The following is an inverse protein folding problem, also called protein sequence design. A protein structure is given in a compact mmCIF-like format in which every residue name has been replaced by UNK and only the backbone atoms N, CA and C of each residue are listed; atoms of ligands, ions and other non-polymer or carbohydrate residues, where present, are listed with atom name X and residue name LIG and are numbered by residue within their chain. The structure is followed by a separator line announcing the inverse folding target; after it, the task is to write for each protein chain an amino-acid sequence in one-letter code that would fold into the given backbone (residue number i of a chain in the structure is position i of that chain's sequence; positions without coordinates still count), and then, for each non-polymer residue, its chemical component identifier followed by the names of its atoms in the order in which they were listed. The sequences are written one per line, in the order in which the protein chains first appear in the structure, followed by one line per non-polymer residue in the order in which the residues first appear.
data_IF_278359115469
#
_entry.id   IF_278359115469
#
_cell.length_a   1.000
_cell.length_b   1.000
_cell.length_c   1.000
_cell.angle_alpha   90.00
_cell.angle_beta   90.00
_cell.angle_gamma   90.00
#
_symmetry.space_group_name_H-M   'P 1'
#
loop_
_entity.id
_entity.type
_entity.pdbx_description
1 polymer ?
#
# COMPACT_ATOMS: atom_id res chain seq x y z
N UNK A 1 -22.63 11.83 60.66
CA UNK A 1 -23.42 10.45 60.15
C UNK A 1 -24.13 10.39 59.14
N UNK A 2 -23.15 10.54 58.06
CA UNK A 2 -23.37 10.32 56.73
C UNK A 2 -24.05 8.98 56.24
N UNK A 3 -25.29 9.22 55.64
CA UNK A 3 -26.24 8.31 55.04
C UNK A 3 -26.01 7.36 54.38
N UNK A 4 -25.86 6.25 54.99
CA UNK A 4 -25.52 4.83 54.34
C UNK A 4 -26.15 4.69 53.05
N UNK A 5 -27.33 5.03 52.55
CA UNK A 5 -28.47 4.90 51.56
C UNK A 5 -27.68 5.83 50.21
N UNK A 6 -27.13 7.02 50.54
CA UNK A 6 -27.01 7.75 49.26
C UNK A 6 -25.28 6.79 48.53
N UNK A 7 -24.56 6.38 49.47
CA UNK A 7 -23.96 5.13 48.92
C UNK A 7 -24.45 4.22 48.06
N UNK A 8 -25.09 3.27 48.40
CA UNK A 8 -25.46 2.54 47.14
C UNK A 8 -26.66 2.85 45.75
N UNK A 9 -27.10 3.67 46.23
CA UNK A 9 -27.59 4.91 44.77
C UNK A 9 -26.76 4.54 43.86
N UNK A 10 -25.49 5.53 44.26
CA UNK A 10 -24.66 5.97 43.35
C UNK A 10 -24.13 4.58 42.54
N UNK A 11 -23.28 3.58 43.68
CA UNK A 11 -22.97 2.66 42.47
C UNK A 11 -24.29 1.78 41.63
N UNK A 12 -25.22 2.22 41.85
CA UNK A 12 -26.34 0.90 41.12
C UNK A 12 -26.18 2.17 39.80
N UNK A 13 -26.05 3.04 40.00
CA UNK A 13 -26.40 4.12 38.68
C UNK A 13 -25.11 4.09 37.63
N UNK A 14 -23.51 3.78 38.20
CA UNK A 14 -22.53 4.02 37.87
C UNK A 14 -22.78 2.32 37.02
N UNK A 15 -22.82 1.40 37.81
CA UNK A 15 -22.94 -0.51 37.08
C UNK A 15 -24.08 -0.35 35.33
N UNK A 16 -25.06 0.73 36.09
CA UNK A 16 -26.07 0.59 34.93
C UNK A 16 -25.77 1.45 33.57
N UNK A 17 -24.96 2.45 33.83
CA UNK A 17 -23.93 3.18 32.73
C UNK A 17 -23.09 2.57 32.20
N UNK A 18 -21.99 1.83 32.65
CA UNK A 18 -21.40 0.76 32.17
C UNK A 18 -21.65 -0.17 31.62
N UNK A 19 -23.13 -0.46 31.85
CA UNK A 19 -23.34 -2.12 31.23
C UNK A 19 -23.99 -1.73 30.07
N UNK A 20 -24.45 -0.16 29.62
CA UNK A 20 -24.90 0.30 28.30
C UNK A 20 -23.94 0.40 27.20
N UNK A 21 -22.83 1.20 27.68
CA UNK A 21 -21.89 1.14 26.93
C UNK A 21 -21.54 0.18 26.16
N UNK A 22 -21.34 -1.08 26.72
CA UNK A 22 -20.88 -2.24 25.83
C UNK A 22 -21.93 -2.97 25.09
N UNK A 23 -22.50 -2.12 24.60
CA UNK A 23 -23.97 -2.96 23.59
C UNK A 23 -23.50 -1.95 21.85
N UNK A 24 -22.89 -1.06 22.22
CA UNK A 24 -22.44 -0.35 20.82
C UNK A 24 -21.24 -0.49 20.12
N UNK A 25 -20.51 -1.82 19.93
CA UNK A 25 -19.48 -2.64 19.57
C UNK A 25 -20.79 -3.18 18.21
N UNK A 26 -21.03 -2.07 16.91
CA UNK A 26 -21.65 -2.88 16.07
C UNK A 26 -21.11 -4.06 15.07
N UNK A 27 -21.15 -4.75 15.30
CA UNK A 27 -20.11 -5.82 14.35
C UNK A 27 -20.27 -5.35 13.10
N UNK A 28 -18.80 -5.42 12.54
CA UNK A 28 -18.65 -4.82 10.88
C UNK A 28 -18.67 -5.62 10.04
N UNK A 29 -20.29 -5.31 9.55
CA UNK A 29 -21.11 -6.42 8.73
C UNK A 29 -20.21 -6.68 7.50
N UNK A 30 -19.70 -7.87 7.53
CA UNK A 30 -18.95 -8.15 6.26
C UNK A 30 -19.97 -8.37 5.22
N UNK A 31 -19.75 -7.13 4.26
CA UNK A 31 -20.56 -6.76 3.13
C UNK A 31 -19.98 -8.31 2.30
N UNK A 32 -21.24 -9.05 1.76
CA UNK A 32 -21.06 -10.08 0.41
C UNK A 32 -20.17 -8.91 -0.26
N UNK A 33 -19.17 -9.36 -0.64
CA UNK A 33 -18.56 -9.08 -2.03
C UNK A 33 -19.58 -10.27 -2.63
N UNK A 34 -20.10 -9.44 -4.14
CA UNK A 34 -20.39 -9.85 -5.03
C UNK A 34 -19.54 -8.89 -5.79
N UNK A 35 -18.41 -9.14 -6.11
CA UNK A 35 -17.06 -8.82 -6.92
C UNK A 35 -16.99 -9.49 -8.15
N UNK A 36 -17.04 -8.38 -9.60
CA UNK A 36 -16.71 -9.30 -10.73
C UNK A 36 -14.73 -9.38 -10.81
N UNK A 37 -14.25 -10.67 -11.55
CA UNK A 37 -12.83 -10.73 -11.37
C UNK A 37 -12.54 -11.79 -10.93
N UNK A 38 -11.36 -12.05 -11.08
CA UNK A 38 -10.62 -12.66 -10.44
C UNK A 38 -9.48 -12.50 -9.57
N UNK A 39 -9.45 -12.84 -8.09
CA UNK A 39 -9.10 -12.23 -7.28
C UNK A 39 -9.30 -13.27 -5.48
N UNK A 40 -8.00 -13.33 -4.35
CA UNK A 40 -7.70 -13.62 -3.53
C UNK A 40 -8.70 -12.82 -2.39
N UNK A 41 -9.60 -13.66 -1.38
CA UNK A 41 -9.94 -12.33 -0.27
C UNK A 41 -9.29 -12.72 0.89
N UNK A 42 -7.86 -12.25 1.60
CA UNK A 42 -7.39 -12.63 2.41
C UNK A 42 -7.76 -12.82 3.75
N UNK A 43 -8.42 -13.63 4.31
CA UNK A 43 -9.44 -13.68 5.49
C UNK A 43 -8.60 -13.26 6.97
N UNK A 44 -7.37 -13.43 6.81
CA UNK A 44 -6.27 -12.77 7.73
C UNK A 44 -5.86 -11.51 7.81
N UNK A 45 -6.82 -10.66 6.77
CA UNK A 45 -6.35 -9.32 6.56
C UNK A 45 -7.56 -8.34 6.99
N UNK A 46 -7.39 -7.52 7.34
CA UNK A 46 -8.40 -6.35 7.84
C UNK A 46 -8.58 -5.56 6.55
N UNK A 47 -9.91 -5.90 6.34
CA UNK A 47 -10.84 -4.18 4.85
C UNK A 47 -10.19 -2.90 5.52
N UNK A 48 -9.41 -2.39 4.65
CA UNK A 48 -10.00 -0.54 4.61
C UNK A 48 -10.05 -0.31 3.84
N UNK A 49 -11.14 -0.65 3.41
CA UNK A 49 -12.07 -0.20 2.40
C UNK A 49 -12.71 0.89 2.94
N UNK A 50 -13.05 2.19 2.04
CA UNK A 50 -13.84 3.21 2.24
C UNK A 50 -14.57 3.57 1.22
N UNK A 51 -16.00 3.82 0.95
CA UNK A 51 -17.07 4.10 0.45
C UNK A 51 -16.19 5.17 -0.77
N UNK A 52 -16.91 4.86 -1.95
CA UNK A 52 -16.67 5.71 -3.24
C UNK A 52 -14.71 5.69 -3.14
N UNK A 53 -13.83 5.11 -2.98
CA UNK A 53 -12.60 5.28 -2.74
C UNK A 53 -11.86 3.76 -2.88
N UNK A 54 -11.15 3.18 -3.23
CA UNK A 54 -10.05 2.18 -3.71
C UNK A 54 -9.36 2.56 -3.82
N UNK A 55 -8.15 1.61 -2.28
CA UNK A 55 -6.95 1.92 -2.30
C UNK A 55 -6.31 0.46 -2.90
N UNK A 56 -5.20 0.94 -3.95
CA UNK A 56 -4.30 0.10 -4.55
C UNK A 56 -2.80 0.17 -4.01
N UNK A 57 -2.36 -1.00 -3.39
CA UNK A 57 -1.24 -0.84 -3.01
C UNK A 57 -0.64 -2.09 -4.07
N UNK A 58 0.43 -1.94 -4.97
CA UNK A 58 1.16 -2.74 -5.55
C UNK A 58 2.56 -3.28 -4.66
N UNK A 59 2.61 -4.50 -4.79
CA UNK A 59 4.24 -5.24 -4.57
C UNK A 59 4.86 -5.39 -5.75
N UNK A 60 6.02 -4.43 -6.25
CA UNK A 60 6.45 -4.44 -7.26
C UNK A 60 8.31 -4.35 -6.90
N UNK A 61 8.86 -5.10 -7.83
CA UNK A 61 10.93 -5.25 -7.76
C UNK A 61 11.14 -4.29 -9.04
N UNK A 62 11.92 -3.16 -8.43
CA UNK A 62 12.32 -2.29 -9.37
C UNK A 62 12.62 -3.28 -10.61
N UNK A 63 13.64 -4.53 -10.53
CA UNK A 63 14.08 -5.06 -11.48
C UNK A 63 13.15 -5.88 -11.95
N UNK A 64 12.11 -5.94 -11.97
CA UNK A 64 10.85 -6.55 -12.62
C UNK A 64 10.33 -6.47 -13.97
N UNK A 65 10.59 -6.66 -15.30
CA UNK A 65 9.93 -5.89 -16.27
C UNK A 65 8.90 -6.12 -16.27
N UNK A 66 8.06 -7.16 -16.12
CA UNK A 66 6.53 -6.59 -15.36
C UNK A 66 6.19 -5.62 -14.37
N UNK A 67 7.15 -5.15 -13.42
CA UNK A 67 6.23 -4.14 -13.02
C UNK A 67 6.87 -3.15 -13.47
N UNK A 68 8.20 -2.85 -14.11
CA UNK A 68 8.17 -1.62 -15.04
C UNK A 68 7.12 -1.22 -16.57
N UNK A 69 6.29 -2.83 -16.67
CA UNK A 69 5.64 -2.27 -18.03
C UNK A 69 4.13 -1.90 -17.29
N UNK A 70 3.95 -2.26 -16.02
CA UNK A 70 2.97 -2.02 -15.19
C UNK A 70 2.62 -0.54 -15.16
N UNK A 71 3.83 0.12 -14.41
CA UNK A 71 4.10 1.40 -14.19
C UNK A 71 3.72 1.76 -15.41
N UNK A 72 4.21 1.70 -16.33
CA UNK A 72 4.46 2.32 -17.93
C UNK A 72 2.99 2.45 -18.28
N UNK A 73 2.43 1.50 -18.49
CA UNK A 73 1.22 0.90 -19.42
C UNK A 73 -0.30 1.28 -18.62
N UNK A 74 -0.30 0.58 -17.21
CA UNK A 74 -1.39 0.42 -16.74
C UNK A 74 -1.75 1.17 -15.38
N UNK A 75 -0.36 1.91 -14.45
CA UNK A 75 -0.84 3.24 -14.01
C UNK A 75 -1.11 4.15 -14.51
N UNK A 76 -1.01 4.83 -15.44
CA UNK A 76 -1.53 6.13 -15.94
C UNK A 76 -2.99 5.82 -16.77
N UNK A 77 -3.39 4.48 -17.09
CA UNK A 77 -4.75 3.89 -17.60
C UNK A 77 -5.68 4.05 -16.14
N UNK A 78 -4.97 3.50 -14.98
CA UNK A 78 -5.92 3.81 -14.02
C UNK A 78 -6.45 4.67 -12.98
N UNK A 79 -5.21 5.40 -13.25
CA UNK A 79 -4.96 7.20 -12.95
C UNK A 79 -6.03 8.14 -13.69
N UNK A 80 -5.87 7.88 -14.77
CA UNK A 80 -7.37 8.58 -15.73
C UNK A 80 -8.93 7.89 -15.84
N UNK A 81 -8.83 6.56 -15.93
CA UNK A 81 -9.93 5.72 -15.52
C UNK A 81 -10.67 6.26 -14.11
N UNK A 82 -10.06 6.04 -12.88
CA UNK A 82 -10.32 6.26 -11.48
C UNK A 82 -10.25 7.43 -10.70
N UNK A 83 -8.92 8.41 -11.33
CA UNK A 83 -8.92 9.71 -10.82
C UNK A 83 -8.73 9.92 -9.58
N UNK A 84 -9.31 10.71 -8.48
CA UNK A 84 -9.52 10.63 -6.83
C UNK A 84 -10.24 9.19 -6.47
N UNK A 85 -10.60 8.56 -6.69
CA UNK A 85 -11.47 7.24 -6.63
C UNK A 85 -10.20 6.42 -6.68
N UNK A 86 -9.37 6.32 -6.79
CA UNK A 86 -8.72 5.38 -6.82
C UNK A 86 -6.64 6.37 -6.28
N UNK A 87 -6.26 5.61 -5.17
CA UNK A 87 -5.01 5.60 -4.34
C UNK A 87 -4.36 4.54 -4.72
N UNK A 88 -3.13 4.87 -5.09
CA UNK A 88 -2.01 4.34 -5.69
C UNK A 88 -0.47 4.38 -5.00
N UNK A 89 -0.32 3.67 -3.78
CA UNK A 89 1.02 3.28 -3.43
C UNK A 89 1.59 2.25 -3.72
N UNK A 90 2.71 1.99 -3.88
CA UNK A 90 4.03 0.63 -4.24
C UNK A 90 4.42 0.73 -2.83
N UNK A 91 4.71 -0.75 -2.72
CA UNK A 91 5.91 -1.42 -2.07
C UNK A 91 6.76 -1.78 -2.41
N UNK A 92 7.91 -1.96 -2.04
CA UNK A 92 8.99 -1.97 -2.22
C UNK A 92 9.42 -3.67 -2.24
N UNK A 93 9.05 -4.96 -2.90
CA UNK A 93 9.10 -6.17 -2.28
C UNK A 93 10.27 -6.99 -3.63
N UNK A 94 11.31 -6.60 -3.05
CA UNK A 94 12.92 -7.19 -3.74
C UNK A 94 12.73 -8.92 -3.83
N UNK A 95 12.58 -9.46 -5.07
CA UNK A 95 12.21 -10.67 -5.27
C UNK A 95 13.36 -11.55 -6.36
N UNK A 96 14.08 -10.21 -7.12
CA UNK A 96 15.14 -10.46 -7.90
C UNK A 96 16.38 -10.90 -7.50
N UNK A 97 17.25 -11.80 -7.04
CA UNK A 97 18.50 -12.30 -6.67
C UNK A 97 19.49 -11.59 -7.03
N UNK A 98 20.88 -11.25 -6.00
CA UNK A 98 21.56 -10.61 -6.65
C UNK A 98 21.87 -9.06 -7.08
N UNK A 99 20.09 -8.95 -6.72
CA UNK A 99 20.13 -7.10 -6.77
C UNK A 99 20.50 -6.33 -5.71
N UNK A 100 21.14 -5.22 -6.14
CA UNK A 100 21.42 -4.22 -4.64
C UNK A 100 19.57 -3.56 -4.05
N UNK A 101 19.61 -3.57 -2.87
CA UNK A 101 18.45 -2.77 -2.32
C UNK A 101 18.73 -1.16 -2.67
N UNK A 102 19.54 -0.99 -3.09
CA UNK A 102 19.62 0.56 -2.66
C UNK A 102 18.75 1.32 -3.67
N UNK A 103 18.20 0.93 -4.72
CA UNK A 103 16.48 1.53 -5.25
C UNK A 103 15.33 1.48 -4.71
N UNK A 104 15.12 0.37 -3.42
CA UNK A 104 14.01 0.33 -3.20
C UNK A 104 14.03 1.55 -1.66
N UNK A 105 15.43 1.34 -0.92
CA UNK A 105 15.92 2.12 0.26
C UNK A 105 15.75 3.94 -0.42
N UNK A 106 16.11 4.16 -2.13
CA UNK A 106 15.68 5.80 -2.39
C UNK A 106 14.53 5.73 -2.86
N UNK A 107 13.70 5.05 -2.86
CA UNK A 107 11.96 5.37 -2.86
C UNK A 107 11.09 5.16 -1.89
N UNK A 108 11.90 4.83 -0.58
CA UNK A 108 11.23 4.86 0.67
C UNK A 108 11.66 6.15 0.97
N UNK A 109 12.83 6.55 1.15
CA UNK A 109 13.04 7.80 1.23
C UNK A 109 12.63 9.02 0.59
N UNK A 110 12.56 8.91 -0.85
CA UNK A 110 11.75 9.98 -1.43
C UNK A 110 9.92 9.53 -1.04
N UNK A 111 9.69 8.68 -0.50
CA UNK A 111 8.25 8.55 -0.13
C UNK A 111 8.10 9.36 1.59
N UNK A 112 9.16 9.46 2.57
CA UNK A 112 9.07 10.08 3.56
C UNK A 112 9.67 11.72 3.34
N UNK A 113 9.84 12.10 2.28
CA UNK A 113 9.78 13.38 1.36
C UNK A 113 8.82 13.71 0.66
N UNK A 114 7.82 12.91 1.02
CA UNK A 114 6.88 13.19 -0.54
C UNK A 114 6.66 13.35 -1.86
N UNK A 115 7.56 12.84 -2.27
CA UNK A 115 8.43 12.71 -3.83
C UNK A 115 8.57 10.87 -4.11
N UNK A 116 7.70 10.16 -3.86
CA UNK A 116 7.63 8.57 -3.86
C UNK A 116 7.14 8.29 -5.38
N UNK A 117 6.18 8.99 -5.84
CA UNK A 117 5.98 8.47 -7.41
C UNK A 117 7.16 9.00 -8.35
N UNK A 118 7.69 10.42 -7.91
CA UNK A 118 8.13 11.10 -9.26
C UNK A 118 10.00 9.93 -8.82
N UNK A 119 10.10 9.45 -7.47
CA UNK A 119 11.52 8.17 -7.41
C UNK A 119 11.09 7.12 -7.63
N UNK A 120 9.81 7.06 -8.14
CA UNK A 120 9.62 5.26 -8.59
C UNK A 120 9.73 5.15 -10.31
N UNK A 121 9.23 6.46 -10.87
CA UNK A 121 9.28 6.53 -12.28
C UNK A 121 10.89 6.91 -12.49
N UNK A 122 11.31 7.80 -12.34
CA UNK A 122 12.94 7.54 -12.39
C UNK A 122 13.70 6.71 -12.17
N UNK A 123 13.29 5.94 -11.23
CA UNK A 123 14.10 4.64 -10.95
C UNK A 123 13.53 3.53 -11.86
N UNK A 124 12.42 3.63 -12.48
CA UNK A 124 12.13 2.04 -13.53
C UNK A 124 12.82 2.84 -14.51
N UNK A 125 12.61 4.16 -15.13
CA UNK A 125 13.40 4.33 -15.64
C UNK A 125 14.83 4.07 -15.89
N UNK A 126 15.20 4.12 -14.89
CA UNK A 126 17.01 4.46 -14.93
C UNK A 126 17.38 2.51 -15.29
N UNK A 127 16.70 1.91 -14.81
CA UNK A 127 17.20 0.50 -14.72
C UNK A 127 16.55 -0.23 -15.91
N UNK A 128 15.29 -0.01 -16.70
CA UNK A 128 15.14 -0.74 -17.27
C UNK A 128 15.49 -0.23 -19.04
N UNK A 129 15.28 1.59 -18.82
CA UNK A 129 15.51 2.21 -20.69
C UNK A 129 17.20 2.81 -20.55
N UNK A 130 17.20 3.05 -19.62
CA UNK A 130 18.21 3.66 -19.47
C UNK A 130 20.01 2.16 -19.02
N UNK A 131 18.92 1.33 -18.90
CA UNK A 131 20.14 -0.13 -18.80
C UNK A 131 21.17 -0.20 -17.55
N UNK A 132 20.76 0.99 -16.43
CA UNK A 132 21.87 1.13 -15.62
C UNK A 132 21.19 0.61 -14.78
N UNK A 133 21.76 -0.94 -14.38
CA UNK A 133 20.92 -2.03 -13.23
C UNK A 133 21.47 -2.46 -12.65
N UNK A 134 23.13 -1.90 -12.34
CA UNK A 134 24.17 -2.41 -11.16
C UNK A 134 24.20 -1.31 -9.87
N UNK A 135 25.21 -0.61 -9.81
CA UNK A 135 25.47 -0.06 -8.85
C UNK A 135 24.94 1.34 -9.09
N UNK A 136 24.12 1.95 -8.18
CA UNK A 136 23.40 2.93 -8.07
C UNK A 136 24.52 3.75 -7.05
N UNK A 137 25.67 4.24 -8.10
CA UNK A 137 26.59 4.94 -7.16
C UNK A 137 26.35 6.29 -6.89
N UNK A 138 27.19 7.47 -5.85
CA UNK A 138 26.52 7.96 -5.29
C UNK A 138 26.57 9.09 -6.11
N UNK A 139 27.19 9.52 -6.95
CA UNK A 139 26.91 10.35 -8.71
C UNK A 139 26.01 10.46 -9.00
N UNK A 140 25.44 9.00 -9.33
CA UNK A 140 24.46 8.89 -10.02
C UNK A 140 22.80 9.30 -9.30
N UNK A 141 22.90 8.64 -7.88
CA UNK A 141 22.10 9.13 -6.49
C UNK A 141 21.74 10.43 -7.11
N UNK A 142 22.93 11.02 -6.74
CA UNK A 142 22.73 12.60 -6.58
C UNK A 142 21.88 12.91 -7.99
N UNK A 143 22.62 12.41 -8.98
CA UNK A 143 21.66 13.30 -9.92
C UNK A 143 20.01 13.06 -10.21
N UNK A 144 20.47 11.81 -9.84
CA UNK A 144 18.23 11.04 -9.62
C UNK A 144 17.71 11.77 -8.74
N UNK A 145 18.42 12.43 -7.29
CA UNK A 145 17.86 13.10 -6.08
C UNK A 145 17.36 14.46 -6.41
N UNK A 146 18.30 14.73 -7.48
CA UNK A 146 18.06 16.22 -7.92
C UNK A 146 16.92 16.38 -9.00
N UNK A 147 16.57 15.52 -10.06
CA UNK A 147 15.86 15.38 -10.94
C UNK A 147 14.26 15.34 -10.43
N UNK A 148 14.12 14.65 -9.24
CA UNK A 148 13.07 14.99 -8.64
C UNK A 148 12.65 15.83 -7.75
N UNK A 149 13.43 16.77 -7.70
CA UNK A 149 13.32 18.34 -6.99
C UNK A 149 13.46 17.54 -5.39
N UNK A 150 14.46 16.76 -4.84
CA UNK A 150 14.82 16.44 -3.75
C UNK A 150 16.12 17.07 -3.41
N UNK A 151 16.68 17.28 -1.93
CA UNK A 151 17.91 17.95 -1.82
C UNK A 151 18.67 16.55 -1.38
N UNK A 152 19.51 16.43 -2.12
CA UNK A 152 20.53 15.57 -1.90
C UNK A 152 21.14 14.85 -0.71
N UNK A 153 21.85 16.35 0.05
CA UNK A 153 22.45 16.17 1.53
C UNK A 153 21.49 15.28 2.26
N UNK A 154 20.08 16.29 2.39
CA UNK A 154 19.18 15.51 3.45
C UNK A 154 18.72 14.17 2.53
N UNK A 155 18.44 14.07 1.85
CA UNK A 155 18.25 12.86 1.64
C UNK A 155 19.15 11.81 2.23
N UNK A 156 20.91 11.94 1.90
CA UNK A 156 21.35 10.92 1.81
C UNK A 156 21.80 10.81 3.73
N UNK A 157 21.52 11.75 4.64
CA UNK A 157 21.44 11.56 5.96
C UNK A 157 19.85 11.16 6.28
N UNK A 158 18.69 11.08 5.26
CA UNK A 158 17.55 10.22 5.57
C UNK A 158 17.82 8.91 5.38
N UNK A 159 18.26 8.39 4.34
CA UNK A 159 19.03 7.15 3.96
C UNK A 159 20.08 6.73 4.81
N UNK A 160 20.93 7.09 5.33
CA UNK A 160 22.11 6.76 6.48
C UNK A 160 21.39 6.74 8.20
N UNK A 161 19.98 6.95 8.17
CA UNK A 161 18.96 6.78 8.87
C UNK A 161 18.67 5.24 9.50
N UNK A 162 19.11 4.56 8.26
CA UNK A 162 18.36 3.10 8.48
C UNK A 162 16.88 3.02 7.82
N UNK A 163 15.68 4.44 8.52
CA UNK A 163 14.69 3.84 8.29
C UNK A 163 14.05 3.48 7.06
N UNK A 164 14.40 3.72 5.73
CA UNK A 164 13.79 3.20 4.44
C UNK A 164 14.39 1.90 4.01
N UNK A 165 15.39 1.16 4.70
CA UNK A 165 15.93 -0.39 4.69
C UNK A 165 14.98 -0.54 5.57
N UNK A 166 14.34 -0.42 6.40
CA UNK A 166 13.98 -0.95 7.93
C UNK A 166 11.96 -1.18 7.22
N UNK A 167 11.76 0.27 6.18
CA UNK A 167 10.75 0.18 5.53
C UNK A 167 10.70 -0.94 4.50
N UNK A 168 11.40 -1.22 3.64
CA UNK A 168 11.76 -2.21 2.86
C UNK A 168 11.25 -3.88 3.40
N UNK A 169 12.11 -3.89 4.62
CA UNK A 169 12.09 -4.83 5.28
C UNK A 169 10.85 -5.40 5.77
N UNK A 170 9.90 -4.35 5.90
CA UNK A 170 8.81 -4.16 6.65
C UNK A 170 7.81 -4.55 5.46
N UNK A 171 8.09 -4.31 4.40
CA UNK A 171 7.63 -4.45 2.95
C UNK A 171 7.31 -6.18 2.53
N UNK A 172 8.84 -6.17 2.96
CA UNK A 172 8.78 -8.13 2.25
C UNK A 172 8.16 -8.60 3.64
N UNK A 173 8.21 -9.10 4.49
CA UNK A 173 7.28 -9.30 5.68
C UNK A 173 6.03 -9.31 5.44
N UNK A 174 5.92 -8.42 5.15
CA UNK A 174 4.31 -8.32 4.64
C UNK A 174 3.49 -9.10 3.42
N UNK A 175 4.21 -8.29 2.26
CA UNK A 175 4.37 -9.48 1.18
C UNK A 175 4.34 -11.37 1.34
N UNK A 176 5.20 -11.69 2.20
CA UNK A 176 6.04 -13.05 2.71
C UNK A 176 4.40 -13.62 3.48
N UNK A 177 3.56 -12.61 4.19
CA UNK A 177 2.92 -12.87 5.36
C UNK A 177 1.72 -13.18 4.15
N UNK A 178 1.29 -12.48 3.27
CA UNK A 178 0.04 -12.28 2.53
C UNK A 178 0.24 -13.88 1.10
N UNK A 179 1.38 -14.38 1.08
CA UNK A 179 1.79 -15.26 0.06
C UNK A 179 2.08 -14.43 -1.05
N UNK A 180 2.65 -13.06 -1.45
CA UNK A 180 2.65 -12.83 -2.47
C UNK A 180 4.12 -13.42 -3.39
N UNK A 181 3.08 -14.19 -4.60
CA UNK A 181 3.74 -14.94 -5.11
C UNK A 181 5.03 -14.98 -6.48
N UNK A 182 4.49 -13.65 -6.84
CA UNK A 182 4.95 -12.27 -7.67
C UNK A 182 4.65 -11.02 -8.05
N UNK A 183 5.75 -10.76 -8.83
CA UNK A 183 5.33 -9.19 -9.10
C UNK A 183 5.24 -8.74 -10.33
N UNK A 184 4.38 -8.06 -10.79
CA UNK A 184 3.22 -6.83 -9.87
C UNK A 184 2.28 -8.12 -9.03
N UNK A 185 2.18 -7.77 -7.66
CA UNK A 185 1.14 -8.15 -7.33
C UNK A 185 0.10 -7.09 -6.22
N UNK A 186 -1.19 -7.14 -6.53
CA UNK A 186 -1.76 -5.69 -5.75
C UNK A 186 -2.59 -6.29 -4.88
N UNK A 187 -2.90 -5.70 -3.59
CA UNK A 187 -3.87 -5.72 -2.59
C UNK A 187 -4.77 -4.11 -3.26
N UNK A 188 -5.64 -4.80 -2.66
CA UNK A 188 -7.35 -3.61 -3.11
C UNK A 188 -7.63 -3.56 -1.42
N UNK A 189 -8.08 -2.57 -1.30
CA UNK A 189 -8.51 -2.26 0.07
C UNK A 189 -8.12 -3.03 1.03
N UNK A 190 -7.27 -3.50 1.32
CA UNK A 190 -6.28 -4.50 2.65
C UNK A 190 -6.20 -5.79 2.29
N UNK A 191 -7.22 -6.15 1.95
CA UNK A 191 -7.90 -7.54 2.32
C UNK A 191 -8.18 -8.53 0.55
N UNK A 192 -8.48 -7.77 -0.40
CA UNK A 192 -8.52 -8.47 -2.08
C UNK A 192 -7.28 -8.68 -2.99
N UNK A 193 -6.64 -9.49 -2.88
CA UNK A 193 -5.13 -9.64 -3.73
C UNK A 193 -5.48 -10.50 -5.08
N UNK A 194 -4.76 -9.35 -6.10
CA UNK A 194 -4.88 -10.15 -7.20
C UNK A 194 -3.06 -10.24 -7.58
N UNK A 195 -3.25 -11.46 -7.93
CA UNK A 195 -1.75 -11.86 -8.24
C UNK A 195 -1.25 -12.74 -9.30
N UNK A 196 -0.26 -13.49 -9.36
CA UNK A 196 0.02 -14.42 -10.70
C UNK A 196 -0.51 -14.00 -12.06
N UNK A 197 -1.19 -15.33 -12.02
CA UNK A 197 -2.35 -15.41 -13.76
C UNK A 197 -3.12 -14.50 -13.59
N UNK A 198 -3.66 -14.06 -12.35
CA UNK A 198 -4.64 -13.22 -12.85
C UNK A 198 -4.39 -11.82 -12.48
N UNK A 199 -3.22 -11.28 -12.78
CA UNK A 199 -2.48 -10.10 -12.56
C UNK A 199 -2.48 -9.81 -14.12
N UNK A 200 -3.33 -9.49 -14.86
CA UNK A 200 -3.97 -8.58 -16.06
C UNK A 200 -4.67 -7.43 -16.23
N UNK A 201 -4.19 -6.28 -17.22
CA UNK A 201 -5.05 -5.34 -16.51
C UNK A 201 -6.51 -4.88 -16.61
N UNK A 202 -6.96 -6.09 -17.82
CA UNK A 202 -8.28 -6.12 -17.76
C UNK A 202 -8.62 -6.48 -16.50
N UNK A 203 -8.50 -7.87 -15.71
CA UNK A 203 -8.89 -8.22 -14.84
C UNK A 203 -8.69 -7.38 -13.40
N UNK A 204 -7.56 -6.16 -13.08
CA UNK A 204 -7.71 -5.35 -12.40
C UNK A 204 -8.44 -4.04 -12.41
N UNK A 205 -9.00 -3.49 -13.84
CA UNK A 205 -9.77 -2.72 -14.16
C UNK A 205 -10.88 -3.27 -13.86
N UNK A 206 -11.49 -4.65 -13.71
CA UNK A 206 -12.77 -4.70 -13.54
C UNK A 206 -12.82 -5.30 -12.15
N UNK A 207 -12.33 -5.57 -11.39
CA UNK A 207 -12.21 -5.57 -9.99
C UNK A 207 -12.22 -4.19 -9.39
N UNK A 208 -11.43 -3.24 -9.79
CA UNK A 208 -11.58 -1.75 -8.96
C UNK A 208 -13.22 -1.51 -9.46
N UNK A 209 -13.51 -1.55 -10.95
CA UNK A 209 -15.07 -0.69 -11.41
C UNK A 209 -15.84 -1.88 -10.17
N UNK A 210 -15.74 -3.00 -9.40
CA UNK A 210 -16.55 -3.55 -9.41
C UNK A 210 -16.93 -3.09 -7.63
N UNK A 211 -15.42 -3.03 -7.37
CA UNK A 211 -15.83 -2.23 -5.88
C UNK A 211 -16.23 -1.02 -5.95
N UNK A 212 -16.32 0.02 -7.12
CA UNK A 212 -16.78 1.01 -6.74
C UNK A 212 -18.35 1.04 -6.91
N UNK A 213 -18.63 0.21 -7.96
CA UNK A 213 -20.16 0.02 -8.95
C UNK A 213 -21.09 -0.38 -6.98
N UNK A 214 -20.44 -1.05 -6.33
CA UNK A 214 -21.18 -2.15 -4.95
C UNK A 214 -21.26 -0.69 -4.16
N UNK A 215 -20.54 0.09 -4.19
CA UNK A 215 -20.45 1.38 -3.27
C UNK A 215 -21.79 2.34 -3.71
N UNK A 216 -22.23 1.98 -5.23
CA UNK A 216 -23.29 3.11 -5.52
C UNK A 216 -24.20 2.11 -5.09
N UNK A 217 -24.31 1.10 -4.70
CA UNK A 217 -25.75 0.42 -4.91
C UNK A 217 -26.05 0.71 -3.30
N UNK A 218 -25.37 1.02 -2.41
CA UNK A 218 -25.83 0.94 -0.93
C UNK A 218 -26.32 2.52 -0.83
#
# INVERSE_FOLDING_TARGET
MVNRRCKQWALAVCAVVWMVALLWVSPATAVPLDLNGKFEILTGEVSTHTPGKVKLIEFADFYCPHCHLFDETAVPLLVKEFGNKLEITMVGFPVIRGKLLTAFDMYEQAKLMGKGNEMRTVLFRTIHKDKIDGVLDRSLREALIKEVGLDPKAFEEGMASGKPSKAVENGKRWGERIKVSSTPSILLDGNIKVDGANMTQENVFTVIRSILENDAKK
#
